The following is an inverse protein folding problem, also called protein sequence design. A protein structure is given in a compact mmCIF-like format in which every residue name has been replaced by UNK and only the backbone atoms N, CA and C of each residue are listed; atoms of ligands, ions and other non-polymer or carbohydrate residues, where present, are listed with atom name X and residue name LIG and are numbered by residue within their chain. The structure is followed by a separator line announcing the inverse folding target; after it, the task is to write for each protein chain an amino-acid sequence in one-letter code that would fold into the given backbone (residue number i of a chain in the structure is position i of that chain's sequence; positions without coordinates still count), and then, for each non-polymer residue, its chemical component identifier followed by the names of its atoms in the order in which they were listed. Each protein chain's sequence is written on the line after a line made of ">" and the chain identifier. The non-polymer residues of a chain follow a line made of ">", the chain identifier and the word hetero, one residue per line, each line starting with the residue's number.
data_IF_450768800741
#
_entry.id   IF_450768800741
#
_cell.length_a   1.000
_cell.length_b   1.000
_cell.length_c   1.000
_cell.angle_alpha   90.00
_cell.angle_beta   90.00
_cell.angle_gamma   90.00
#
_symmetry.space_group_name_H-M   'P 1'
#
loop_
_entity.id
_entity.type
_entity.pdbx_description
1 polymer ?
#
# COMPACT_ATOMS: atom_id res chain seq x y z
N UNK A 1 3.32 -3.27 -0.59
CA UNK A 1 4.23 -2.57 0.04
C UNK A 1 3.96 -3.17 1.89
N UNK A 2 4.33 -4.59 1.93
CA UNK A 2 3.29 -4.80 3.31
C UNK A 2 4.27 -5.56 3.96
N UNK A 3 4.23 -5.01 5.60
CA UNK A 3 5.53 -5.93 6.56
C UNK A 3 5.66 -7.01 7.07
N UNK A 4 6.21 -7.85 6.64
CA UNK A 4 6.48 -9.42 6.81
C UNK A 4 7.46 -9.85 7.24
N UNK A 5 7.38 -11.16 7.66
CA UNK A 5 8.28 -12.07 7.71
C UNK A 5 9.82 -12.37 6.88
N UNK A 6 8.98 -12.47 5.77
CA UNK A 6 10.04 -12.61 4.17
C UNK A 6 10.23 -10.82 4.10
N UNK A 7 9.43 -10.12 3.83
CA UNK A 7 9.80 -8.47 3.46
C UNK A 7 10.02 -7.20 4.70
N UNK A 8 10.92 -7.69 5.88
CA UNK A 8 10.70 -6.75 7.25
C UNK A 8 11.50 -5.36 6.44
N UNK A 9 10.48 -4.35 5.76
CA UNK A 9 10.97 -3.22 5.38
C UNK A 9 11.42 -2.28 6.81
N UNK A 10 10.91 -2.23 8.20
CA UNK A 10 11.07 -1.77 9.11
C UNK A 10 12.60 -2.03 9.19
N UNK A 11 13.26 -3.10 8.88
CA UNK A 11 14.52 -3.70 9.41
C UNK A 11 15.69 -3.44 8.13
N UNK A 12 15.46 -2.81 6.70
CA UNK A 12 15.82 -2.73 5.98
C UNK A 12 15.94 -1.45 5.16
N UNK A 13 15.19 -0.18 6.25
CA UNK A 13 15.11 1.08 5.64
C UNK A 13 15.19 1.89 7.27
N UNK A 14 15.92 2.86 6.55
CA UNK A 14 16.26 3.97 7.79
C UNK A 14 15.06 4.26 8.44
N UNK A 15 14.84 5.36 9.89
CA UNK A 15 13.67 6.26 10.41
C UNK A 15 13.26 6.97 8.97
N UNK A 16 14.56 7.68 8.26
CA UNK A 16 13.56 8.62 6.87
C UNK A 16 13.43 8.10 6.21
N UNK A 17 13.41 6.60 5.72
CA UNK A 17 13.18 6.26 4.52
C UNK A 17 11.26 5.76 5.35
N UNK A 18 11.56 5.37 6.32
CA UNK A 18 10.27 5.18 6.86
C UNK A 18 9.15 6.31 6.90
N UNK A 19 9.61 7.41 6.93
CA UNK A 19 8.59 8.59 7.66
C UNK A 19 8.21 8.78 6.12
N UNK A 20 8.78 8.42 4.61
CA UNK A 20 8.05 7.91 3.56
C UNK A 20 6.74 7.04 3.24
N UNK A 21 6.68 6.36 4.21
CA UNK A 21 4.98 5.64 3.71
C UNK A 21 4.06 6.36 3.64
N UNK A 22 3.81 7.18 4.07
CA UNK A 22 2.56 7.81 4.21
C UNK A 22 2.16 8.48 2.07
N UNK A 23 3.82 8.78 1.65
CA UNK A 23 3.87 9.59 -0.04
C UNK A 23 3.66 8.44 -0.63
N UNK A 24 4.24 7.06 -0.48
CA UNK A 24 4.67 5.49 -0.96
C UNK A 24 3.03 4.47 -1.09
N UNK A 25 2.67 4.86 0.14
CA UNK A 25 1.47 4.18 -0.25
C UNK A 25 -0.08 5.00 0.13
N UNK A 26 -0.68 4.79 -1.10
CA UNK A 26 -1.99 5.78 -1.29
C UNK A 26 -3.17 5.44 0.42
N UNK A 27 -3.51 4.11 1.41
CA UNK A 27 -3.75 4.32 2.00
C UNK A 27 -2.97 5.12 3.52
N UNK A 28 -1.68 5.74 3.15
CA UNK A 28 -1.21 6.48 4.23
C UNK A 28 -0.33 5.61 4.91
N UNK A 29 -0.06 4.30 4.68
CA UNK A 29 0.69 3.62 6.08
C UNK A 29 1.19 1.98 5.18
N UNK A 30 2.14 1.81 5.61
CA UNK A 30 2.43 0.29 5.58
C UNK A 30 1.44 -0.76 5.47
N UNK A 31 1.03 -2.01 4.84
CA UNK A 31 0.27 -3.06 4.86
C UNK A 31 1.04 -3.74 5.97
N UNK A 32 -0.47 -4.47 6.86
CA UNK A 32 0.50 -5.58 7.62
C UNK A 32 -0.33 -6.90 7.34
N UNK A 33 0.52 -7.72 7.96
CA UNK A 33 -0.24 -9.07 7.70
C UNK A 33 -1.50 -9.60 7.96
N UNK A 34 -2.26 -8.95 8.65
CA UNK A 34 -3.77 -8.59 9.37
C UNK A 34 -4.47 -7.80 7.68
N UNK A 35 -4.20 -7.83 7.11
CA UNK A 35 -4.71 -6.96 6.02
C UNK A 35 -5.12 -7.71 4.69
N UNK A 36 -3.82 -8.73 4.66
CA UNK A 36 -4.30 -9.74 3.97
C UNK A 36 -4.90 -10.86 4.53
N UNK A 37 -4.84 -11.04 5.84
CA UNK A 37 -5.79 -12.00 6.08
C UNK A 37 -7.41 -11.54 6.49
N UNK A 38 -7.39 -10.48 6.43
CA UNK A 38 -9.04 -9.59 6.52
C UNK A 38 -9.60 -9.95 5.44
N UNK A 39 -9.05 -9.64 4.24
CA UNK A 39 -9.68 -10.10 2.53
C UNK A 39 -9.69 -11.62 2.46
N UNK A 40 -8.62 -12.75 2.91
CA UNK A 40 -8.42 -13.28 2.81
C UNK A 40 -9.76 -14.44 3.30
N UNK A 41 -10.01 -14.01 4.58
CA UNK A 41 -11.23 -14.13 5.40
C UNK A 41 -12.75 -13.92 4.95
N UNK A 42 -12.45 -12.51 4.43
CA UNK A 42 -13.72 -12.26 3.33
C UNK A 42 -14.09 -13.25 2.63
N UNK A 43 -13.04 -13.87 1.80
CA UNK A 43 -12.68 -14.30 0.25
C UNK A 43 -13.34 -16.11 0.63
N UNK A 44 -13.31 -16.44 1.89
CA UNK A 44 -13.38 -17.67 2.49
C UNK A 44 -14.62 -17.74 3.50
N UNK A 45 -15.48 -16.50 3.29
CA UNK A 45 -16.18 -16.39 4.17
C UNK A 45 -17.60 -16.70 3.53
N UNK A 46 -18.70 -16.78 3.68
CA UNK A 46 -20.09 -17.02 2.86
C UNK A 46 -20.61 -15.75 2.11
N UNK A 47 -19.99 -14.11 2.82
CA UNK A 47 -19.71 -12.95 2.70
C UNK A 47 -19.59 -13.28 1.15
N UNK A 48 -18.95 -13.66 0.57
CA UNK A 48 -18.42 -13.56 -0.79
C UNK A 48 -18.65 -14.29 -1.89
N UNK A 49 -20.32 -15.26 -1.36
CA UNK A 49 -20.23 -16.11 -2.39
C UNK A 49 -20.65 -15.96 -3.42
N UNK A 50 -20.63 -14.97 -3.98
CA UNK A 50 -20.73 -14.71 -5.64
C UNK A 50 -19.69 -13.92 -6.23
N UNK A 51 -18.31 -13.94 -5.58
CA UNK A 51 -17.02 -13.53 -5.88
C UNK A 51 -16.18 -14.69 -6.28
N UNK A 52 -16.28 -14.96 -7.82
CA UNK A 52 -15.19 -15.69 -8.44
C UNK A 52 -14.53 -15.24 -9.48
N UNK A 53 -13.37 -16.23 -9.61
CA UNK A 53 -12.42 -15.62 -10.75
C UNK A 53 -11.82 -14.04 -10.91
N UNK A 54 -11.75 -14.03 -9.61
CA UNK A 54 -11.03 -12.15 -9.56
C UNK A 54 -9.59 -12.56 -8.76
N UNK A 55 -8.49 -11.26 -9.26
CA UNK A 55 -7.64 -11.03 -7.99
C UNK A 55 -7.98 -10.01 -7.33
N UNK A 56 -8.03 -9.78 -5.92
CA UNK A 56 -8.12 -8.61 -4.76
C UNK A 56 -6.79 -8.12 -4.72
N UNK A 57 -6.55 -6.74 -4.98
CA UNK A 57 -5.35 -6.54 -4.38
C UNK A 57 -5.40 -6.14 -3.34
N UNK A 58 -4.20 -6.39 -2.67
CA UNK A 58 -4.40 -5.72 -0.90
C UNK A 58 -3.41 -5.21 -0.70
N UNK A 59 -2.86 -3.94 -1.92
CA UNK A 59 -1.32 -3.02 -1.66
C UNK A 59 -1.70 -1.53 -1.01
N UNK A 60 -2.81 -1.38 -0.45
CA UNK A 60 -3.13 -0.19 0.20
C UNK A 60 -3.03 1.08 -0.93
N UNK A 61 -3.28 0.29 -2.36
CA UNK A 61 -3.70 1.28 -3.56
C UNK A 61 -2.86 1.50 -4.33
N UNK A 62 -1.45 0.52 -4.10
CA UNK A 62 -0.34 1.30 -4.98
C UNK A 62 -0.25 0.62 -6.65
N UNK A 63 -1.19 -0.58 -6.77
CA UNK A 63 -1.23 -1.08 -8.30
C UNK A 63 -2.20 -0.53 -8.74
N UNK A 64 -3.14 0.63 -8.30
CA UNK A 64 -4.41 1.12 -8.86
C UNK A 64 -3.73 2.47 -9.16
N UNK A 65 -2.50 2.94 -8.14
CA UNK A 65 -2.22 4.41 -8.28
C UNK A 65 -0.91 4.64 -9.60
N UNK A 66 -1.05 3.52 -10.30
CA UNK A 66 0.12 3.27 -11.48
C UNK A 66 1.27 4.40 -11.55
N UNK A 67 2.55 4.54 -10.56
CA UNK A 67 2.81 4.87 -10.22
C UNK A 67 3.08 6.03 -9.97
N UNK A 68 2.03 6.78 -9.44
CA UNK A 68 1.47 8.14 -8.95
C UNK A 68 1.90 8.25 -7.34
N UNK A 69 2.41 9.29 -6.51
CA UNK A 69 2.70 9.26 -5.28
C UNK A 69 2.60 10.73 -4.48
N UNK A 70 2.03 10.65 -3.24
CA UNK A 70 1.62 11.80 -2.67
C UNK A 70 2.79 12.69 -2.62
N UNK A 71 2.64 13.81 -3.44
CA UNK A 71 3.69 15.23 -3.29
C UNK A 71 3.59 15.48 -1.44
N UNK A 72 4.90 15.36 -0.42
CA UNK A 72 5.13 16.42 0.31
C UNK A 72 5.36 17.19 0.20
N UNK A 73 5.67 17.86 -1.05
CA UNK A 73 6.62 19.19 -1.34
C UNK A 73 5.59 19.70 -2.59
N UNK A 74 4.10 19.91 -2.93
CA UNK A 74 3.50 20.52 -3.13
C UNK A 74 2.05 20.87 -3.04
N UNK A 75 1.83 21.32 -2.22
CA UNK A 75 0.21 21.79 -1.81
C UNK A 75 -0.73 22.07 -2.61
N UNK A 76 -0.43 22.20 -3.89
CA UNK A 76 -1.41 22.47 -4.70
C UNK A 76 -1.43 21.58 -5.70
N UNK A 77 -0.67 20.30 -5.58
CA UNK A 77 -0.94 19.47 -6.36
C UNK A 77 -0.32 17.91 -5.20
N UNK A 78 -1.48 17.22 -4.90
CA UNK A 78 -1.52 16.20 -3.80
C UNK A 78 -0.51 14.70 -4.25
N UNK A 79 -0.91 14.80 -5.64
CA UNK A 79 -0.15 13.82 -6.86
C UNK A 79 1.45 13.92 -7.80
N UNK A 80 1.82 13.02 -7.39
CA UNK A 80 2.97 13.11 -8.42
C UNK A 80 3.94 12.24 -8.78
N UNK A 81 4.37 11.50 -10.08
CA UNK A 81 4.92 10.63 -10.84
C UNK A 81 6.35 10.98 -10.74
N UNK A 82 6.73 12.21 -9.65
CA UNK A 82 8.17 12.63 -9.89
C UNK A 82 8.68 13.11 -8.07
N UNK A 83 8.54 12.38 -7.15
CA UNK A 83 8.33 12.46 -5.84
C UNK A 83 9.67 13.24 -5.19
N UNK A 84 11.03 12.89 -5.95
CA UNK A 84 12.43 13.68 -5.83
C UNK A 84 12.73 14.87 -6.51
N UNK A 85 11.98 15.16 -8.17
CA UNK A 85 13.03 16.09 -8.97
C UNK A 85 11.41 17.18 -8.87
N UNK A 86 11.90 18.18 -8.53
CA UNK A 86 10.88 19.35 -9.20
C UNK A 86 9.70 19.57 -10.58
#
# INVERSE_FOLDING_TARGET
>A
MTESLQVPYSQWLSDEEQAQWPQWVPAGRMGLPDDQARVILFLASDLSAFVTGHTIPTDGGTGAAGGWFRSARRTDREWTNRPIAP
#
